data_IF_403537270280
#
_entry.id   IF_403537270280
#
_cell.length_a   1.000
_cell.length_b   1.000
_cell.length_c   1.000
_cell.angle_alpha   90.00
_cell.angle_beta   90.00
_cell.angle_gamma   90.00
#
_symmetry.space_group_name_H-M   'P 1'
#
loop_
_entity.id
_entity.type
_entity.pdbx_description
1 polymer ?
#
# COMPACT_ATOMS: atom_id res chain seq x y z
N UNK A 1 -30.82 16.83 -13.64
CA UNK A 1 -30.59 18.38 -13.24
C UNK A 1 -31.39 19.06 -12.98
N UNK A 2 -32.41 19.11 -14.48
CA UNK A 2 -33.58 20.24 -14.27
C UNK A 2 -34.52 19.24 -13.70
N UNK A 3 -35.09 17.82 -13.48
CA UNK A 3 -35.95 16.97 -12.33
C UNK A 3 -35.40 17.83 -11.21
N UNK A 4 -34.08 17.62 -10.68
CA UNK A 4 -33.98 17.93 -9.37
C UNK A 4 -34.29 19.44 -8.87
N UNK A 5 -34.10 20.55 -9.40
CA UNK A 5 -34.39 21.50 -9.49
C UNK A 5 -36.17 21.87 -9.19
N UNK A 6 -36.56 20.97 -9.80
CA UNK A 6 -38.09 21.26 -9.99
C UNK A 6 -39.21 19.98 -9.65
N UNK A 7 -38.52 19.02 -8.82
CA UNK A 7 -38.99 17.88 -8.43
C UNK A 7 -38.15 17.45 -6.83
N UNK A 8 -37.46 17.33 -6.84
CA UNK A 8 -36.25 17.09 -5.68
C UNK A 8 -36.36 15.49 -5.80
N UNK A 9 -36.59 14.84 -7.06
CA UNK A 9 -36.70 13.39 -7.11
C UNK A 9 -35.26 13.21 -8.35
N UNK A 10 -34.20 13.18 -7.94
CA UNK A 10 -33.19 12.77 -9.02
C UNK A 10 -32.45 10.87 -8.68
N UNK A 11 -32.90 10.46 -9.97
CA UNK A 11 -32.11 8.66 -9.58
C UNK A 11 -30.90 8.75 -9.80
N UNK A 12 -30.05 8.93 -9.20
CA UNK A 12 -28.50 8.43 -8.77
C UNK A 12 -28.20 6.95 -9.27
N UNK A 13 -27.48 7.06 -10.54
CA UNK A 13 -27.08 5.94 -11.18
C UNK A 13 -25.39 5.94 -11.08
N UNK A 14 -24.37 4.63 -11.35
CA UNK A 14 -23.01 4.32 -11.36
C UNK A 14 -22.96 5.43 -12.56
N UNK A 15 -23.93 5.59 -13.70
CA UNK A 15 -23.58 6.30 -15.01
C UNK A 15 -23.43 7.92 -14.71
N UNK A 16 -24.32 8.25 -14.48
CA UNK A 16 -24.60 9.38 -13.94
C UNK A 16 -23.87 10.25 -12.49
N UNK A 17 -23.78 9.81 -11.99
CA UNK A 17 -23.29 10.14 -10.71
C UNK A 17 -22.66 11.23 -10.38
N UNK A 18 -21.14 10.94 -11.42
CA UNK A 18 -20.37 12.06 -11.43
C UNK A 18 -20.83 13.44 -12.42
N UNK A 19 -21.32 13.05 -13.43
CA UNK A 19 -22.31 14.53 -13.78
C UNK A 19 -22.99 15.18 -13.07
N UNK A 20 -23.76 14.26 -12.14
CA UNK A 20 -24.82 15.06 -11.06
C UNK A 20 -24.07 15.70 -10.33
N UNK A 21 -22.85 15.01 -9.90
CA UNK A 21 -21.56 15.54 -8.69
C UNK A 21 -21.46 17.30 -9.09
N UNK A 22 -21.01 16.78 -10.17
CA UNK A 22 -20.69 17.55 -10.93
C UNK A 22 -21.48 19.33 -11.01
N UNK A 23 -22.12 18.51 -11.39
CA UNK A 23 -23.55 19.47 -11.64
C UNK A 23 -24.08 20.13 -10.34
N UNK A 24 -23.79 19.26 -9.02
CA UNK A 24 -24.24 19.80 -7.34
C UNK A 24 -23.34 20.94 -7.20
N UNK A 25 -21.98 20.37 -7.45
CA UNK A 25 -20.76 21.48 -7.08
C UNK A 25 -20.58 22.68 -7.79
N UNK A 26 -21.33 22.84 -9.49
CA UNK A 26 -21.36 24.27 -10.36
C UNK A 26 -22.13 24.62 -10.20
N UNK A 27 -23.21 24.34 -9.34
CA UNK A 27 -24.76 24.96 -9.02
C UNK A 27 -24.86 25.33 -7.40
N UNK A 28 -23.63 25.40 -6.19
CA UNK A 28 -23.54 25.19 -5.11
C UNK A 28 -24.99 24.18 -4.45
N UNK A 29 -25.44 23.13 -5.19
CA UNK A 29 -26.50 22.59 -4.42
C UNK A 29 -26.03 21.41 -3.46
N UNK A 30 -25.21 21.97 -2.21
CA UNK A 30 -25.03 20.88 -0.94
C UNK A 30 -25.92 19.62 -0.90
N UNK A 31 -27.21 19.63 -0.97
CA UNK A 31 -27.88 19.04 -0.72
C UNK A 31 -27.84 17.52 -1.93
N UNK A 32 -27.39 17.43 -2.83
CA UNK A 32 -27.29 17.07 -3.98
C UNK A 32 -26.05 16.46 -4.22
N UNK A 33 -25.22 17.42 -3.70
CA UNK A 33 -23.59 17.07 -3.47
C UNK A 33 -23.53 15.68 -2.54
N UNK A 34 -24.34 15.82 -1.06
CA UNK A 34 -23.82 14.92 -0.10
C UNK A 34 -25.35 13.78 -0.48
N UNK A 35 -26.06 13.46 -1.05
CA UNK A 35 -26.58 12.57 -1.57
C UNK A 35 -25.90 11.89 -2.42
N UNK A 36 -24.90 12.55 -3.66
CA UNK A 36 -24.35 11.81 -4.51
C UNK A 36 -22.82 11.21 -3.72
N UNK A 37 -22.60 12.15 -2.94
CA UNK A 37 -21.02 11.39 -2.37
C UNK A 37 -21.44 10.10 -1.18
N UNK A 38 -22.79 10.03 -0.64
CA UNK A 38 -23.73 8.98 -0.31
C UNK A 38 -23.26 7.77 -0.86
N UNK A 39 -23.86 7.79 -2.24
CA UNK A 39 -23.93 6.23 -3.05
C UNK A 39 -22.56 6.22 -3.72
N UNK A 40 -21.98 7.03 -4.02
CA UNK A 40 -20.74 7.08 -4.24
C UNK A 40 -19.85 6.03 -3.26
N UNK A 41 -19.92 6.49 -2.10
CA UNK A 41 -19.07 5.37 -0.78
C UNK A 41 -20.16 4.16 -0.88
N UNK A 42 -21.19 4.04 -1.39
CA UNK A 42 -22.15 2.69 -0.55
C UNK A 42 -21.55 1.87 -2.14
N UNK A 43 -21.56 2.94 -2.82
CA UNK A 43 -21.34 1.68 -4.22
C UNK A 43 -19.79 1.32 -4.20
N UNK A 44 -18.36 1.85 -4.14
CA UNK A 44 -17.54 1.66 -3.80
C UNK A 44 -17.06 0.18 -3.58
N UNK A 45 -16.24 -0.82 -4.26
CA UNK A 45 -15.88 -2.31 -4.11
C UNK A 45 -14.86 -2.35 -4.27
N UNK A 46 -13.74 -3.57 -3.89
CA UNK A 46 -12.71 -4.03 -4.68
C UNK A 46 -12.39 -3.92 -6.13
N UNK A 47 -13.23 -4.09 -6.45
CA UNK A 47 -13.28 -4.38 -8.19
C UNK A 47 -13.69 -2.85 -8.75
N UNK A 48 -14.34 -2.34 -8.12
CA UNK A 48 -14.17 -0.66 -8.93
C UNK A 48 -13.83 0.29 -8.53
N UNK A 49 -13.04 0.04 -7.41
CA UNK A 49 -12.46 1.23 -6.67
C UNK A 49 -11.02 2.09 -7.29
N UNK A 50 -10.58 1.04 -8.35
CA UNK A 50 -9.21 2.02 -9.17
C UNK A 50 -9.86 3.02 -10.23
N UNK A 51 -11.25 2.42 -10.40
CA UNK A 51 -11.60 3.45 -11.29
C UNK A 51 -12.06 4.89 -10.58
N UNK A 52 -12.85 4.34 -9.15
CA UNK A 52 -13.67 5.82 -8.76
C UNK A 52 -12.38 6.39 -8.12
N UNK A 53 -10.96 6.08 -7.47
CA UNK A 53 -10.00 6.74 -7.23
C UNK A 53 -9.40 7.55 -8.47
N UNK A 54 -9.43 6.83 -9.78
CA UNK A 54 -9.07 7.98 -10.93
C UNK A 54 -10.46 8.73 -11.14
N UNK A 55 -11.27 8.90 -11.17
CA UNK A 55 -12.47 10.01 -11.47
C UNK A 55 -12.63 10.89 -9.92
N UNK A 56 -12.15 10.31 -9.02
CA UNK A 56 -12.28 11.30 -7.90
C UNK A 56 -10.57 12.19 -7.94
N UNK A 57 -9.41 11.66 -8.40
CA UNK A 57 -8.62 12.45 -8.70
C UNK A 57 -9.03 13.60 -9.77
N UNK A 58 -9.83 13.32 -10.68
CA UNK A 58 -10.23 14.90 -11.58
C UNK A 58 -11.06 15.19 -11.17
N UNK A 59 -11.90 15.28 -10.39
CA UNK A 59 -13.20 16.23 -10.15
C UNK A 59 -12.52 16.94 -9.15
N UNK A 60 -11.60 17.12 -7.67
CA UNK A 60 -11.21 17.10 -7.02
C UNK A 60 -10.69 16.60 -6.07
N UNK A 61 -10.08 16.73 -4.72
CA UNK A 61 -9.63 15.91 -3.63
C UNK A 61 -10.51 15.95 -2.97
N UNK A 62 -11.53 15.78 -2.81
CA UNK A 62 -13.07 15.60 -1.98
C UNK A 62 -12.37 14.32 -1.18
N UNK A 63 -11.52 14.41 0.22
CA UNK A 63 -11.12 14.07 1.13
C UNK A 63 -11.67 12.81 1.45
N UNK A 64 -13.24 12.25 1.17
CA UNK A 64 -14.07 11.64 1.72
C UNK A 64 -14.11 10.40 1.05
N UNK A 65 -13.89 10.74 -0.47
CA UNK A 65 -14.10 9.82 -1.79
C UNK A 65 -12.78 9.38 -1.51
N UNK A 66 -11.47 9.94 -1.66
CA UNK A 66 -10.24 9.16 -2.02
C UNK A 66 -10.22 8.63 -0.27
N UNK A 67 -10.25 9.13 1.01
CA UNK A 67 -10.32 8.18 1.86
C UNK A 67 -10.64 7.05 1.96
N UNK A 68 -12.17 6.78 1.70
CA UNK A 68 -12.41 5.76 1.18
C UNK A 68 -12.11 4.90 0.74
N UNK A 69 -11.95 5.11 -1.07
CA UNK A 69 -10.88 4.68 -1.59
C UNK A 69 -9.86 3.71 -0.98
N UNK A 70 -8.65 4.48 -0.35
CA UNK A 70 -7.69 4.43 -0.08
C UNK A 70 -7.85 3.10 1.39
N UNK A 71 -9.24 3.54 1.95
CA UNK A 71 -9.08 2.35 3.34
C UNK A 71 -9.25 0.49 2.75
N UNK A 72 -10.31 0.94 1.31
CA UNK A 72 -10.77 -0.35 0.31
C UNK A 72 -9.60 -1.04 0.10
N UNK A 73 -8.69 -0.06 -0.74
CA UNK A 73 -7.35 -0.35 -1.05
C UNK A 73 -6.24 -0.96 -0.30
N UNK A 74 -6.17 -0.44 0.92
CA UNK A 74 -5.22 -0.86 2.41
C UNK A 74 -5.75 -1.95 2.44
N UNK A 75 -7.65 -2.16 3.03
CA UNK A 75 -8.01 -3.55 2.88
C UNK A 75 -7.88 -4.87 2.18
N UNK A 76 -7.96 -4.50 0.60
CA UNK A 76 -7.62 -5.71 0.03
C UNK A 76 -6.47 -5.66 -1.64
N UNK A 77 -5.37 -4.96 -0.60
CA UNK A 77 -4.36 -4.42 -1.59
C UNK A 77 -3.59 -5.83 -2.70
N UNK A 78 -3.88 -6.93 -2.22
CA UNK A 78 -3.18 -8.17 -2.91
C UNK A 78 -4.02 -8.10 -4.06
N UNK A 79 -5.39 -8.01 -3.96
CA UNK A 79 -6.52 -8.41 -4.80
C UNK A 79 -6.34 -7.24 -5.94
N UNK A 80 -6.25 -5.84 -5.25
CA UNK A 80 -6.74 -4.84 -6.48
C UNK A 80 -5.18 -4.48 -7.28
N UNK A 81 -4.07 -5.28 -6.37
CA UNK A 81 -3.25 -4.58 -7.49
C UNK A 81 -2.54 -5.83 -8.48
N UNK A 82 -3.19 -7.02 -8.26
CA UNK A 82 -3.19 -8.14 -9.11
C UNK A 82 -4.09 -8.38 -10.36
N UNK A 83 -5.31 -7.28 -10.18
CA UNK A 83 -6.16 -7.08 -11.10
C UNK A 83 -5.41 -6.64 -12.47
N UNK A 84 -6.64 -6.41 -13.68
CA UNK A 84 -5.75 -5.84 -14.65
C UNK A 84 -6.40 -4.46 -15.11
N UNK A 85 -7.03 -4.06 -14.18
CA UNK A 85 -7.55 -2.55 -13.85
C UNK A 85 -6.65 -2.29 -12.83
N UNK A 86 -5.72 -2.22 -12.69
CA UNK A 86 -3.91 -1.94 -12.39
C UNK A 86 -3.32 -1.36 -13.43
N UNK A 87 -3.49 -2.48 -14.40
CA UNK A 87 -2.30 -2.14 -15.67
C UNK A 87 -3.16 -0.85 -16.38
N UNK A 88 -4.29 -0.53 -16.27
CA UNK A 88 -5.04 0.56 -17.05
C UNK A 88 -4.90 2.35 -16.15
N UNK A 89 -4.36 2.35 -15.25
CA UNK A 89 -4.38 3.51 -14.17
C UNK A 89 -3.83 4.55 -15.13
N UNK A 90 -3.85 5.87 -14.66
CA UNK A 90 -3.25 7.17 -14.93
C UNK A 90 -1.60 6.84 -13.93
N UNK A 91 -1.11 7.35 -14.43
CA UNK A 91 0.48 7.82 -13.88
C UNK A 91 0.43 8.41 -12.01
N UNK A 92 -0.46 9.62 -12.18
CA UNK A 92 -0.43 10.35 -10.84
C UNK A 92 -1.57 9.75 -10.05
N UNK A 93 -2.38 8.95 -10.01
CA UNK A 93 -2.83 8.09 -9.28
C UNK A 93 -1.87 6.60 -8.57
N UNK A 94 -0.87 6.13 -9.99
CA UNK A 94 0.26 5.73 -9.60
C UNK A 94 1.02 6.02 -8.31
N UNK A 95 1.44 7.03 -8.64
CA UNK A 95 2.19 7.59 -7.87
C UNK A 95 1.58 8.19 -6.16
N UNK A 96 0.19 8.51 -5.88
CA UNK A 96 -0.65 8.21 -5.22
C UNK A 96 -0.95 7.12 -4.07
N UNK A 97 -1.08 5.97 -5.02
CA UNK A 97 -1.11 4.71 -4.46
C UNK A 97 -0.06 3.87 -3.42
N UNK A 98 1.38 4.50 -4.37
CA UNK A 98 2.68 4.53 -3.89
C UNK A 98 3.38 5.27 -2.53
N UNK A 99 2.36 6.31 -2.34
CA UNK A 99 2.43 7.39 -1.19
C UNK A 99 1.67 6.60 0.20
N UNK A 100 0.36 6.54 -0.55
CA UNK A 100 -1.41 6.64 0.50
C UNK A 100 -0.83 4.51 1.22
N UNK A 101 -0.52 3.53 0.17
CA UNK A 101 -0.66 2.44 0.56
C UNK A 101 0.26 2.40 1.24
N UNK A 102 -0.36 1.33 3.02
CA UNK A 102 0.92 0.81 3.53
C UNK A 102 0.97 -1.02 2.98
N UNK A 103 2.34 -1.09 2.90
CA UNK A 103 2.66 -2.55 1.78
C UNK A 103 3.37 -3.24 2.55
N UNK A 104 2.35 -4.64 2.88
CA UNK A 104 3.13 -6.07 3.12
C UNK A 104 4.07 -6.79 2.09
N UNK A 105 3.96 -6.65 0.89
CA UNK A 105 4.58 -7.26 -0.07
C UNK A 105 5.19 -6.38 -1.24
N UNK A 106 6.33 -5.52 -0.98
CA UNK A 106 6.70 -4.55 -1.78
C UNK A 106 7.32 -5.38 -3.18
N UNK A 107 7.32 -6.79 -3.09
CA UNK A 107 7.65 -7.47 -4.28
C UNK A 107 6.53 -7.09 -5.14
N UNK A 108 5.36 -7.47 -4.71
CA UNK A 108 4.50 -7.82 -5.29
C UNK A 108 3.87 -6.47 -6.21
N UNK A 109 4.41 -5.21 -5.47
CA UNK A 109 4.11 -3.87 -6.25
C UNK A 109 4.78 -3.79 -7.00
N UNK A 110 6.32 -3.97 -6.79
CA UNK A 110 7.57 -3.80 -7.60
C UNK A 110 7.39 -4.56 -9.10
N UNK A 111 6.91 -6.07 -8.91
CA UNK A 111 6.28 -6.32 -10.36
C UNK A 111 4.84 -5.68 -11.39
N UNK A 112 3.81 -5.34 -10.54
CA UNK A 112 3.00 -4.85 -11.28
C UNK A 112 3.23 -3.26 -12.08
N UNK A 113 3.96 -2.48 -10.97
CA UNK A 113 4.65 -0.87 -11.47
C UNK A 113 5.40 -1.75 -12.80
N UNK A 114 6.15 -2.68 -12.65
CA UNK A 114 6.77 -3.25 -13.97
C UNK A 114 6.12 -3.52 -15.24
N UNK A 115 4.73 -4.05 -14.72
CA UNK A 115 4.02 -4.23 -15.77
C UNK A 115 3.10 -3.51 -16.29
N UNK A 116 2.86 -2.32 -15.56
CA UNK A 116 2.07 -1.28 -15.68
C UNK A 116 3.01 -0.40 -16.69
N UNK A 117 4.49 -0.18 -16.42
CA UNK A 117 4.93 0.51 -17.36
C UNK A 117 5.61 0.03 -18.67
N UNK A 118 5.40 -1.17 -18.57
CA UNK A 118 5.30 -1.58 -20.25
C UNK A 118 4.36 -1.44 -21.07
N UNK A 119 2.91 -1.56 -20.38
CA UNK A 119 1.47 -1.13 -21.36
C UNK A 119 1.62 -0.06 -20.99
N UNK A 120 2.35 0.57 -20.53
CA UNK A 120 1.70 2.13 -20.35
C UNK A 120 3.09 2.95 -21.51
N UNK A 121 3.56 2.38 -21.98
CA UNK A 121 5.26 2.54 -22.96
C UNK A 121 4.15 1.91 -24.63
N UNK A 122 3.76 1.22 -24.25
CA UNK A 122 2.09 0.46 -25.32
C UNK A 122 1.35 1.59 -25.47
N UNK A 123 0.86 2.04 -24.24
CA UNK A 123 -0.27 2.81 -25.35
C UNK A 123 0.21 4.10 -25.79
N UNK A 124 1.36 4.78 -24.88
CA UNK A 124 1.85 5.76 -25.80
C UNK A 124 3.06 5.49 -26.96
N UNK A 125 2.76 4.37 -27.33
CA UNK A 125 3.67 3.93 -29.13
C UNK A 125 5.11 4.29 -28.89
N UNK A 126 5.50 3.94 -27.83
CA UNK A 126 6.74 4.14 -27.55
C UNK A 126 7.08 2.89 -27.28
N UNK A 127 9.01 2.16 -27.61
CA UNK A 127 9.15 0.84 -27.58
C UNK A 127 9.99 0.76 -25.86
N UNK A 128 9.41 -0.12 -25.41
CA UNK A 128 9.76 -0.57 -24.17
C UNK A 128 10.86 -0.39 -23.84
N UNK A 129 11.90 0.32 -24.00
CA UNK A 129 13.34 0.10 -23.80
C UNK A 129 13.49 0.57 -22.31
N UNK A 130 14.66 0.46 -21.80
CA UNK A 130 15.23 0.28 -20.68
C UNK A 130 15.14 1.96 -20.09
N UNK A 131 15.40 2.80 -20.87
CA UNK A 131 15.65 4.16 -20.56
C UNK A 131 13.96 5.34 -20.30
N UNK A 132 13.04 4.26 -21.12
CA UNK A 132 11.70 5.11 -21.67
C UNK A 132 11.13 4.53 -19.90
N UNK A 133 11.10 3.41 -19.72
CA UNK A 133 10.55 3.13 -18.48
C UNK A 133 10.89 3.92 -17.22
N UNK A 134 12.72 3.89 -17.37
CA UNK A 134 13.15 4.72 -16.13
C UNK A 134 12.48 5.94 -16.09
N UNK A 135 12.44 6.56 -17.07
CA UNK A 135 12.00 7.94 -17.54
C UNK A 135 10.50 8.00 -17.20
N UNK A 136 9.61 6.96 -17.19
CA UNK A 136 8.26 6.76 -16.88
C UNK A 136 7.81 6.82 -15.09
N UNK A 137 9.29 5.84 -14.94
CA UNK A 137 9.00 5.44 -13.42
C UNK A 137 9.91 6.79 -12.28
N UNK A 138 10.00 7.85 -12.80
CA UNK A 138 11.23 8.42 -12.13
C UNK A 138 10.41 9.16 -11.00
N UNK A 139 9.35 9.46 -11.14
CA UNK A 139 8.31 9.80 -10.03
C UNK A 139 8.30 8.89 -8.91
N UNK A 140 8.12 7.82 -9.35
CA UNK A 140 7.74 6.56 -8.69
C UNK A 140 9.13 6.48 -7.89
N UNK A 141 10.03 6.01 -8.94
CA UNK A 141 11.42 5.61 -8.14
C UNK A 141 11.50 6.05 -6.16
N UNK A 142 11.16 7.06 -6.34
CA UNK A 142 11.47 7.67 -4.88
C UNK A 142 10.21 7.18 -3.62
N UNK A 143 9.49 6.70 -4.05
CA UNK A 143 8.33 5.97 -3.11
C UNK A 143 8.41 4.96 -3.12
N UNK A 144 9.31 3.76 -3.88
CA UNK A 144 9.63 2.09 -3.75
C UNK A 144 10.44 2.25 -2.75
N UNK A 145 10.05 1.27 -1.46
CA UNK A 145 10.49 0.63 -0.32
C UNK A 145 11.76 -0.12 -0.91
N UNK A 146 12.64 0.42 -1.34
CA UNK A 146 13.83 -1.19 -2.07
C UNK A 146 14.40 -2.22 -0.52
N UNK A 147 14.31 -1.85 0.34
CA UNK A 147 14.13 -2.26 2.18
C UNK A 147 13.41 -3.10 2.53
N UNK A 148 11.65 -3.52 1.84
CA UNK A 148 11.40 -4.17 2.05
C UNK A 148 11.55 -5.43 1.41
N UNK A 149 12.27 -4.88 0.43
CA UNK A 149 12.39 -6.01 -0.91
C UNK A 149 13.27 -7.13 -0.59
N UNK A 150 13.02 -8.67 -1.41
CA UNK A 150 14.13 -9.61 -1.13
C UNK A 150 15.10 -9.41 -1.64
N UNK A 151 16.05 -9.93 -1.13
CA UNK A 151 17.80 -9.80 -2.23
C UNK A 151 17.82 -10.52 -3.75
N UNK A 152 17.07 -11.50 -3.34
CA UNK A 152 16.70 -12.21 -4.99
C UNK A 152 16.27 -11.43 -5.61
N UNK A 153 14.76 -10.69 -5.36
CA UNK A 153 13.91 -10.29 -6.41
C UNK A 153 14.60 -8.49 -6.89
N UNK A 154 15.71 -7.64 -5.73
CA UNK A 154 17.05 -6.77 -6.22
C UNK A 154 17.38 -7.27 -7.23
N UNK A 155 18.71 -8.28 -7.10
CA UNK A 155 19.14 -8.93 -7.67
C UNK A 155 18.95 -9.75 -9.03
N UNK A 156 17.22 -10.22 -9.68
CA UNK A 156 16.87 -10.91 -10.16
C UNK A 156 16.45 -9.69 -11.46
N UNK A 157 15.70 -8.79 -10.70
CA UNK A 157 14.14 -8.24 -11.13
C UNK A 157 14.54 -6.48 -11.25
N UNK A 158 15.13 -6.41 -10.10
CA UNK A 158 15.64 -4.43 -9.60
C UNK A 158 16.70 -4.11 -11.29
N UNK A 159 17.64 -4.80 -10.92
CA UNK A 159 18.53 -5.08 -11.78
C UNK A 159 18.13 -5.54 -13.38
N UNK A 160 17.99 -6.14 -13.41
CA UNK A 160 17.12 -6.54 -14.93
C UNK A 160 16.14 -5.00 -15.54
N UNK A 161 15.97 -4.45 -14.51
CA UNK A 161 14.85 -3.89 -15.12
C UNK A 161 15.26 -1.70 -15.09
N UNK A 162 17.05 -1.79 -14.88
CA UNK A 162 17.77 -0.95 -15.11
C UNK A 162 17.33 0.34 -14.27
N UNK A 163 16.16 0.23 -13.61
CA UNK A 163 15.55 1.58 -12.57
C UNK A 163 16.23 2.30 -11.50
N UNK A 164 17.79 0.92 -10.99
CA UNK A 164 18.71 1.59 -9.89
C UNK A 164 20.11 1.46 -10.26
N UNK A 165 21.00 2.57 -10.03
CA UNK A 165 21.99 2.34 -10.91
C UNK A 165 22.70 1.06 -9.80
N UNK A 166 24.15 0.65 -10.51
CA UNK A 166 24.21 -0.62 -9.69
C UNK A 166 25.02 -0.18 -8.37
N UNK A 167 25.44 1.28 -7.75
CA UNK A 167 25.80 1.93 -6.67
C UNK A 167 24.59 1.78 -5.81
N UNK A 168 22.99 2.53 -6.05
CA UNK A 168 22.32 2.37 -5.46
C UNK A 168 21.25 0.93 -5.06
N UNK A 169 21.94 0.03 -6.17
CA UNK A 169 21.33 -2.09 -6.28
C UNK A 169 22.20 -2.53 -4.62
N UNK A 170 23.77 -1.54 -4.53
CA UNK A 170 24.36 -2.47 -3.70
C UNK A 170 24.46 -1.67 -2.33
N UNK A 171 24.05 -0.78 -2.24
CA UNK A 171 23.53 -0.02 -1.10
C UNK A 171 22.27 -0.42 -0.59
N UNK A 172 21.15 -0.75 -1.29
CA UNK A 172 20.14 -1.32 -1.02
C UNK A 172 20.23 -2.66 -0.44
N UNK A 173 21.15 -3.87 -0.98
CA UNK A 173 21.38 -5.12 -0.36
C UNK A 173 22.01 -4.59 0.52
N UNK A 174 22.94 -4.56 0.80
CA UNK A 174 24.05 -3.92 2.09
C UNK A 174 23.18 -3.45 3.20
N UNK A 175 22.09 -2.94 3.15
CA UNK A 175 20.87 -2.18 4.12
C UNK A 175 20.43 -2.97 4.41
N UNK A 176 19.19 -3.99 3.52
CA UNK A 176 18.62 -5.47 3.66
C UNK A 176 20.03 -6.21 3.96
N UNK A 177 20.68 -6.60 3.71
CA UNK A 177 21.56 -7.67 4.51
C UNK A 177 21.59 -7.68 5.85
N UNK A 178 21.81 -5.90 6.27
CA UNK A 178 22.27 -5.10 7.28
C UNK A 178 21.35 -5.46 8.65
N UNK A 179 20.16 -5.56 8.04
CA UNK A 179 18.75 -5.53 8.88
C UNK A 179 18.78 -7.05 8.87
N UNK A 180 18.68 -7.89 8.13
CA UNK A 180 18.61 -9.36 8.21
C UNK A 180 19.14 -9.80 9.19
N UNK A 181 20.71 -8.85 9.32
CA UNK A 181 21.92 -10.04 10.80
C UNK A 181 21.42 -9.15 11.93
N UNK A 182 20.83 -7.84 12.34
CA UNK A 182 20.38 -6.73 13.10
C UNK A 182 18.92 -8.08 13.74
N UNK A 183 18.06 -8.45 12.51
CA UNK A 183 16.70 -9.25 13.20
C UNK A 183 17.17 -10.41 13.94
N UNK A 184 18.39 -11.52 13.09
CA UNK A 184 18.60 -12.34 13.70
C UNK A 184 19.58 -12.30 15.17
N UNK A 185 20.09 -11.56 15.10
CA UNK A 185 20.87 -10.70 16.79
C UNK A 185 19.89 -10.49 17.99
N UNK A 186 18.62 -9.85 17.31
CA UNK A 186 17.70 -9.57 18.15
C UNK A 186 16.95 -10.63 18.71
N UNK A 187 16.82 -11.55 17.71
CA UNK A 187 15.99 -12.90 18.09
C UNK A 187 16.48 -13.51 18.73
N UNK A 188 17.80 -13.88 18.74
CA UNK A 188 18.65 -14.75 19.67
C UNK A 188 19.09 -13.87 21.07
N UNK A 189 18.83 -12.46 21.01
CA UNK A 189 19.07 -12.21 22.43
C UNK A 189 18.13 -12.44 23.09
N UNK A 190 16.60 -12.28 22.40
CA UNK A 190 15.57 -12.39 23.05
C UNK A 190 15.43 -13.70 23.46
N UNK A 191 16.09 -15.05 22.92
CA UNK A 191 15.99 -16.07 23.60
C UNK A 191 16.71 -16.15 24.57
N UNK A 192 17.77 -15.69 24.85
CA UNK A 192 19.01 -15.89 25.88
C UNK A 192 18.64 -14.76 27.02
N UNK A 193 18.01 -14.07 26.98
CA UNK A 193 17.28 -13.05 28.03
C UNK A 193 15.50 -13.99 28.60
N UNK A 194 14.96 -14.56 27.82
CA UNK A 194 14.07 -15.32 28.18
C UNK A 194 14.33 -16.97 28.87
N UNK A 195 15.81 -17.46 28.43
CA UNK A 195 15.88 -18.44 29.18
C UNK A 195 16.84 -17.73 30.39
N UNK A 196 17.94 -16.41 30.91
CA UNK A 196 18.18 -16.00 31.34
C UNK A 196 16.93 -15.60 32.82
N UNK A 197 15.84 -15.37 32.37
CA UNK A 197 14.72 -15.29 33.28
C UNK A 197 14.38 -16.71 33.77
N UNK A 198 14.45 -17.97 33.09
CA UNK A 198 13.35 -18.87 33.50
C UNK A 198 15.29 -19.65 34.37
N UNK A 199 16.38 -18.91 34.45
CA UNK A 199 17.32 -19.48 35.32
C UNK A 199 17.16 -18.97 36.93
N UNK A 200 16.67 -17.42 36.33
CA UNK A 200 16.65 -16.51 37.71
C UNK A 200 15.77 -17.31 38.59
N UNK A 201 14.24 -17.80 38.10
CA UNK A 201 13.34 -18.05 38.72
C UNK A 201 13.86 -19.81 39.45
N UNK A 202 14.58 -20.42 38.33
CA UNK A 202 14.73 -21.79 38.77
C UNK A 202 16.00 -21.46 40.06
N UNK A 203 16.62 -20.90 40.21
CA UNK A 203 17.64 -20.57 41.04
C UNK A 203 16.84 -19.55 42.46
N UNK A 204 15.89 -18.70 42.25
CA UNK A 204 15.34 -18.21 43.28
C UNK A 204 14.26 -19.26 44.14
N UNK A 205 13.38 -20.19 43.28
CA UNK A 205 13.53 -21.47 43.92
C UNK A 205 13.79 -22.21 44.48
N UNK A 206 15.14 -22.48 44.28
CA UNK A 206 15.89 -23.57 44.74
C UNK A 206 16.93 -23.22 46.60
N UNK A 207 16.98 -21.61 46.22
CA UNK A 207 17.15 -21.01 47.37
C UNK A 207 16.26 -21.05 48.30
N UNK A 208 14.67 -20.89 48.16
CA UNK A 208 13.46 -20.53 48.61
C UNK A 208 13.23 -22.53 49.27
N UNK A 209 13.48 -23.09 48.51
CA UNK A 209 13.54 -24.69 48.99
C UNK A 209 14.93 -25.37 50.30
N UNK A 210 15.89 -24.34 50.21
CA UNK A 210 17.03 -24.42 50.97
C UNK A 210 16.62 -24.09 52.51
N UNK A 211 15.59 -23.67 52.42
CA UNK A 211 15.58 -22.57 54.08
C UNK A 211 14.16 -23.52 54.70
N UNK A 212 13.93 -24.69 54.27
CA UNK A 212 13.06 -25.28 54.81
C UNK A 212 14.04 -26.03 56.45
N UNK A 213 13.41 -25.67 57.86
CA UNK A 213 14.36 -25.87 58.73
C UNK A 213 13.76 -27.60 59.00
N UNK A 214 14.72 -28.10 59.51
CA UNK A 214 15.22 -29.76 59.97
C UNK A 214 14.57 -30.16 60.85
N UNK A 215 13.47 -30.86 60.54
CA UNK A 215 12.24 -31.21 62.18
C UNK A 215 13.33 -31.76 63.11
N UNK A 216 13.34 -30.94 64.22
CA UNK A 216 13.87 -31.25 65.65
C UNK A 216 13.07 -32.86 65.64
N UNK A 217 13.77 -33.46 65.53
CA UNK A 217 13.10 -35.31 66.10
C UNK A 217 13.69 -35.02 67.74
N UNK A 218 12.70 -34.30 68.50
CA UNK A 218 12.93 -35.03 70.35
C UNK A 218 11.71 -36.28 70.31
#
# INVERSE_FOLDING_TARGET
MLCFLYTDDCEIDSGNVWEMLNMGDTYDISLLVEKCLKYICESVNKCNVLEYSQKALIYDKNSMIMKKCWEIINNSYDYVITTEAFLKISPELLVEIAEHCIRDNENLFFDQVIAWSRKECHRRKVNSTVANIQRLLTDIKPKLNFEQMDIYNLVTKVRKSGLLSSKELLDAIQQVATEQRTRKRQKQQSEIDSLNHQLSLDMDFLERWQVTPNPTYK
#
